data_IF_308695776791
#
_entry.id   IF_308695776791
#
_cell.length_a   1.000
_cell.length_b   1.000
_cell.length_c   1.000
_cell.angle_alpha   90.00
_cell.angle_beta   90.00
_cell.angle_gamma   90.00
#
_symmetry.space_group_name_H-M   'P 1'
#
loop_
_entity.id
_entity.type
_entity.pdbx_description
1 polymer ?
#
# COMPACT_ATOMS: atom_id res chain seq x y z
N UNK A 1 9.44 -22.92 -4.66
CA UNK A 1 10.36 -24.15 -4.89
C UNK A 1 9.78 -24.89 -3.90
N UNK A 2 9.89 -24.84 -2.41
CA UNK A 2 9.37 -25.79 -1.69
C UNK A 2 8.16 -26.61 -2.13
N UNK A 3 6.99 -25.91 -2.35
CA UNK A 3 5.78 -26.44 -2.73
C UNK A 3 5.79 -27.37 -3.73
N UNK A 4 6.99 -27.30 -4.52
CA UNK A 4 6.86 -27.97 -6.03
C UNK A 4 7.98 -29.32 -5.53
N UNK A 5 8.15 -29.37 -4.51
CA UNK A 5 9.08 -30.40 -3.84
C UNK A 5 8.23 -31.43 -2.86
N UNK A 6 7.26 -30.45 -2.05
CA UNK A 6 6.10 -31.25 -1.17
C UNK A 6 4.85 -31.49 -1.93
N UNK A 7 4.22 -31.21 -3.02
CA UNK A 7 3.46 -31.79 -3.72
C UNK A 7 3.72 -31.48 -5.75
N UNK A 8 4.07 -31.94 -6.45
CA UNK A 8 4.64 -32.18 -7.49
C UNK A 8 3.39 -32.21 -8.67
N UNK A 9 2.54 -32.92 -8.03
CA UNK A 9 1.46 -32.71 -8.76
C UNK A 9 0.38 -31.81 -8.91
N UNK A 10 0.68 -30.49 -8.03
CA UNK A 10 0.29 -29.60 -7.62
C UNK A 10 0.31 -28.17 -8.35
N UNK A 11 -0.78 -27.92 -9.15
CA UNK A 11 -1.02 -26.59 -9.95
C UNK A 11 -0.46 -25.25 -8.90
N UNK A 12 0.81 -24.52 -9.06
CA UNK A 12 0.76 -23.34 -8.38
C UNK A 12 0.20 -22.00 -9.12
N UNK A 13 -1.16 -21.41 -8.27
CA UNK A 13 -1.29 -19.73 -9.61
C UNK A 13 -1.56 -18.90 -8.56
N UNK A 14 -0.58 -18.04 -8.56
CA UNK A 14 -0.24 -16.47 -8.29
C UNK A 14 -1.59 -16.24 -8.66
N UNK A 15 -2.86 -15.31 -7.25
CA UNK A 15 -3.43 -14.84 -7.52
C UNK A 15 -3.22 -13.14 -7.32
N UNK A 16 -3.68 -12.25 -8.18
CA UNK A 16 -3.87 -10.62 -7.63
C UNK A 16 -5.29 -10.00 -7.62
N UNK A 17 -5.77 -9.00 -6.55
CA UNK A 17 -6.51 -8.55 -6.93
C UNK A 17 -7.30 -7.98 -5.32
N UNK A 18 -6.62 -6.24 -5.34
CA UNK A 18 -8.08 -5.79 -4.27
C UNK A 18 -8.81 -6.15 -3.81
N UNK A 19 -9.66 -5.72 -2.93
CA UNK A 19 -11.15 -6.16 -2.01
C UNK A 19 -12.01 -5.40 -3.12
N UNK A 20 -11.34 -4.34 -3.71
CA UNK A 20 -12.59 -3.32 -3.94
C UNK A 20 -13.15 -3.98 -5.37
N UNK A 21 -12.37 -5.15 -5.88
CA UNK A 21 -12.44 -5.82 -7.32
C UNK A 21 -12.86 -7.30 -7.11
N UNK A 22 -13.22 -7.71 -6.07
CA UNK A 22 -13.55 -9.21 -5.47
C UNK A 22 -12.33 -10.29 -5.18
N UNK A 23 -11.36 -9.56 -4.98
CA UNK A 23 -9.95 -10.13 -4.40
C UNK A 23 -9.52 -10.44 -5.41
N UNK A 24 -9.18 -11.75 -6.18
CA UNK A 24 -8.57 -12.44 -6.79
C UNK A 24 -8.81 -12.78 -8.08
N UNK A 25 -8.74 -11.46 -9.49
CA UNK A 25 -9.35 -10.82 -10.38
C UNK A 25 -7.90 -11.21 -11.71
N UNK A 26 -7.05 -11.48 -11.05
CA UNK A 26 -5.93 -11.63 -12.25
C UNK A 26 -5.20 -13.39 -11.61
N UNK A 27 -4.55 -13.81 -12.65
CA UNK A 27 -4.06 -15.07 -12.35
C UNK A 27 -2.74 -15.23 -13.14
N UNK A 28 -1.95 -16.50 -12.59
CA UNK A 28 -0.61 -16.32 -12.81
C UNK A 28 -0.42 -18.06 -12.64
N UNK A 29 0.07 -18.92 -13.86
CA UNK A 29 0.16 -20.15 -13.22
C UNK A 29 1.83 -20.28 -13.00
N UNK A 30 2.02 -20.85 -11.65
CA UNK A 30 3.84 -20.62 -11.53
C UNK A 30 4.21 -21.67 -11.74
N UNK A 31 5.03 -21.64 -13.01
CA UNK A 31 5.97 -22.87 -13.67
C UNK A 31 7.27 -22.89 -12.80
N UNK A 32 7.78 -24.03 -13.16
CA UNK A 32 9.00 -24.10 -12.07
C UNK A 32 9.84 -23.48 -12.53
N UNK A 33 10.18 -22.90 -13.11
CA UNK A 33 11.08 -22.07 -13.67
C UNK A 33 11.26 -20.59 -13.39
N UNK A 34 12.41 -20.36 -12.92
CA UNK A 34 12.46 -18.68 -12.12
C UNK A 34 12.34 -17.68 -13.31
N UNK A 35 11.00 -17.27 -12.57
CA UNK A 35 10.58 -15.57 -13.28
C UNK A 35 12.36 -14.98 -13.70
N UNK A 36 12.03 -14.29 -15.01
CA UNK A 36 13.30 -13.65 -15.30
C UNK A 36 13.57 -12.54 -14.66
N UNK A 37 12.24 -12.21 -13.78
CA UNK A 37 12.28 -11.05 -12.66
C UNK A 37 11.94 -11.42 -11.54
N UNK A 38 12.14 -10.32 -10.72
CA UNK A 38 12.69 -10.53 -9.19
C UNK A 38 11.06 -11.02 -8.38
N UNK A 39 9.77 -10.79 -9.33
CA UNK A 39 8.56 -11.62 -8.70
C UNK A 39 7.87 -12.27 -9.40
N UNK A 40 7.06 -13.14 -9.02
CA UNK A 40 5.94 -13.42 -9.84
C UNK A 40 5.12 -12.87 -10.30
N UNK A 41 4.86 -12.95 -11.88
CA UNK A 41 3.76 -12.31 -12.59
C UNK A 41 2.53 -12.20 -11.60
N UNK A 42 1.51 -11.03 -11.71
CA UNK A 42 -0.09 -11.23 -11.47
C UNK A 42 -0.69 -11.82 -12.40
N UNK A 43 -0.09 -11.65 -13.81
CA UNK A 43 -0.45 -12.79 -14.57
C UNK A 43 -1.37 -11.94 -15.58
N UNK A 44 -2.76 -12.88 -16.38
CA UNK A 44 -3.70 -12.36 -17.06
C UNK A 44 -5.24 -11.92 -15.83
N UNK A 45 -6.19 -11.13 -16.62
CA UNK A 45 -7.48 -10.95 -16.06
C UNK A 45 -7.91 -12.26 -16.44
N UNK A 46 -9.20 -12.26 -15.32
CA UNK A 46 -9.88 -13.82 -14.74
C UNK A 46 -11.24 -13.28 -16.27
N UNK A 47 -12.26 -14.10 -16.29
CA UNK A 47 -13.00 -14.05 -17.31
C UNK A 47 -14.01 -12.67 -17.04
N UNK A 48 -14.60 -11.95 -17.70
CA UNK A 48 -15.47 -10.46 -17.30
C UNK A 48 -14.63 -9.92 -16.50
N UNK A 49 -13.36 -9.50 -16.46
CA UNK A 49 -11.81 -8.65 -15.45
C UNK A 49 -11.69 -7.85 -17.05
N UNK A 50 -11.25 -6.98 -16.81
CA UNK A 50 -10.25 -5.77 -17.18
C UNK A 50 -9.29 -5.47 -16.78
N UNK A 51 -8.07 -5.58 -17.21
CA UNK A 51 -7.16 -4.80 -16.84
C UNK A 51 -6.75 -3.45 -17.56
N UNK A 52 -6.52 -2.27 -17.34
CA UNK A 52 -5.79 -1.45 -17.99
C UNK A 52 -4.49 -1.15 -17.09
N UNK A 53 -3.25 -0.56 -18.29
CA UNK A 53 -2.66 0.13 -17.71
C UNK A 53 -2.45 1.80 -18.37
N UNK A 54 -2.32 2.74 -17.02
CA UNK A 54 -2.95 3.91 -17.77
C UNK A 54 -1.77 4.85 -17.12
N UNK A 55 -1.80 5.79 -18.29
CA UNK A 55 -0.90 7.34 -17.40
C UNK A 55 -0.88 8.15 -16.29
N UNK A 56 -0.69 9.22 -15.87
CA UNK A 56 -1.55 10.05 -15.15
C UNK A 56 -2.78 11.06 -15.76
N UNK A 57 -2.48 10.99 -17.19
CA UNK A 57 -4.00 11.31 -17.75
C UNK A 57 -5.15 10.04 -18.08
N UNK A 58 -4.46 9.18 -17.50
CA UNK A 58 -5.84 8.04 -17.58
C UNK A 58 -5.33 7.31 -19.32
N UNK A 59 -4.46 7.82 -19.66
CA UNK A 59 -3.94 6.98 -21.34
C UNK A 59 -3.69 5.92 -20.90
N UNK A 60 -4.40 4.68 -22.08
CA UNK A 60 -3.29 3.74 -22.44
C UNK A 60 -1.89 3.89 -22.25
N UNK A 61 -0.86 3.01 -21.88
CA UNK A 61 0.82 2.83 -22.04
C UNK A 61 0.93 1.65 -22.55
N UNK A 62 1.84 1.70 -23.80
CA UNK A 62 2.10 0.71 -24.53
C UNK A 62 2.80 0.14 -23.99
N UNK A 63 2.98 -1.67 -24.57
CA UNK A 63 3.73 -2.34 -24.72
C UNK A 63 4.33 -2.75 -22.85
N UNK A 64 5.93 -2.59 -23.20
CA UNK A 64 6.75 -3.08 -21.64
C UNK A 64 6.51 -1.69 -20.54
N UNK A 65 5.92 -0.56 -21.07
CA UNK A 65 6.48 0.88 -20.44
C UNK A 65 5.16 0.51 -18.98
N UNK A 66 5.60 0.88 -17.95
CA UNK A 66 5.24 0.94 -16.72
C UNK A 66 4.02 2.16 -16.77
N UNK A 67 2.66 1.56 -15.88
CA UNK A 67 1.40 2.44 -15.99
C UNK A 67 0.87 1.95 -14.58
N UNK A 68 -0.11 2.90 -13.93
CA UNK A 68 -0.98 2.53 -12.93
C UNK A 68 -1.62 1.33 -13.40
N UNK A 69 -2.06 0.60 -12.73
CA UNK A 69 -3.27 -0.49 -13.02
C UNK A 69 -4.22 -0.10 -12.06
N UNK A 70 -5.58 -0.18 -13.38
CA UNK A 70 -6.83 -0.27 -13.38
C UNK A 70 -7.23 -1.54 -13.52
N UNK A 71 -8.38 -1.94 -12.29
CA UNK A 71 -9.42 -3.10 -12.70
C UNK A 71 -10.33 -2.79 -13.28
N UNK A 72 -11.40 -3.34 -14.26
CA UNK A 72 -12.70 -2.89 -14.42
C UNK A 72 -13.87 -4.42 -14.38
N UNK A 73 -14.38 -4.82 -14.80
CA UNK A 73 -15.74 -5.79 -15.16
C UNK A 73 -16.54 -5.72 -14.09
N UNK A 74 -17.15 -7.30 -14.18
CA UNK A 74 -18.15 -7.30 -13.36
C UNK A 74 -17.88 -7.42 -11.27
N UNK A 75 -16.78 -7.98 -11.11
CA UNK A 75 -16.15 -7.82 -10.20
C UNK A 75 -15.97 -6.49 -9.06
N UNK A 76 -16.12 -5.42 -10.11
CA UNK A 76 -16.16 -3.97 -9.56
C UNK A 76 -16.89 -3.55 -8.20
N UNK A 77 -16.68 -3.18 -7.19
CA UNK A 77 -17.64 -2.61 -5.83
C UNK A 77 -18.07 -1.31 -6.46
N UNK A 78 -19.27 -0.73 -5.70
CA UNK A 78 -20.08 0.16 -6.18
C UNK A 78 -19.20 1.29 -5.42
N UNK A 79 -18.51 1.12 -4.79
CA UNK A 79 -17.47 2.13 -3.73
C UNK A 79 -17.54 1.88 -2.03
N UNK A 80 -16.96 2.99 -1.51
CA UNK A 80 -16.80 2.87 -0.13
C UNK A 80 -18.00 3.60 0.34
N UNK A 81 -18.43 2.70 1.53
CA UNK A 81 -20.04 3.08 2.50
C UNK A 81 -19.60 4.44 3.25
N UNK A 82 -20.62 5.41 2.96
CA UNK A 82 -20.45 6.68 3.44
C UNK A 82 -19.27 7.55 3.25
N UNK A 83 -18.48 7.23 2.12
CA UNK A 83 -17.32 8.30 2.06
C UNK A 83 -17.56 8.10 0.16
N UNK A 84 -18.13 9.18 -0.30
CA UNK A 84 -18.33 9.35 -2.04
C UNK A 84 -17.19 10.35 -1.99
N UNK A 85 -16.51 10.83 -1.71
CA UNK A 85 -15.55 11.57 -2.33
C UNK A 85 -14.13 10.62 -2.18
N UNK A 86 -13.66 9.92 -1.83
CA UNK A 86 -12.81 8.23 -1.80
C UNK A 86 -13.21 7.95 -2.91
N UNK A 87 -14.98 7.63 -2.68
CA UNK A 87 -15.39 6.31 -3.77
C UNK A 87 -15.34 6.94 -5.24
N UNK A 88 -15.38 8.84 -5.83
CA UNK A 88 -14.82 8.82 -7.18
C UNK A 88 -13.68 9.24 -7.06
N UNK A 89 -12.85 9.53 -6.05
CA UNK A 89 -11.33 9.21 -6.38
C UNK A 89 -10.66 7.76 -6.73
N UNK A 90 -11.25 6.86 -6.31
CA UNK A 90 -11.01 5.73 -6.33
C UNK A 90 -11.31 4.55 -7.79
N UNK A 91 -13.36 5.06 -7.61
CA UNK A 91 -13.77 4.12 -8.98
C UNK A 91 -14.38 5.33 -9.96
N UNK A 92 -13.12 5.33 -10.79
CA UNK A 92 -12.93 6.18 -12.07
C UNK A 92 -13.84 5.55 -13.06
N UNK A 93 -14.49 6.53 -14.44
CA UNK A 93 -14.76 5.90 -15.25
C UNK A 93 -14.10 5.54 -16.02
N UNK A 94 -14.16 4.27 -16.72
CA UNK A 94 -13.37 3.70 -17.72
C UNK A 94 -13.11 4.14 -18.75
N UNK A 95 -11.86 5.08 -19.29
CA UNK A 95 -11.75 5.69 -20.69
C UNK A 95 -11.81 5.00 -21.53
N UNK A 96 -11.94 3.61 -21.66
CA UNK A 96 -11.76 2.09 -22.85
C UNK A 96 -12.87 1.81 -23.09
N UNK A 97 -13.83 2.15 -21.87
CA UNK A 97 -15.37 1.71 -21.56
C UNK A 97 -16.61 2.01 -22.13
N UNK A 98 -18.14 1.32 -22.14
CA UNK A 98 -18.68 2.04 -22.42
C UNK A 98 -19.45 2.85 -21.53
N UNK A 99 -20.52 3.70 -21.89
CA UNK A 99 -21.29 4.24 -20.80
C UNK A 99 -21.63 3.84 -19.73
N UNK A 100 -21.24 4.33 -18.52
CA UNK A 100 -20.97 3.96 -17.09
C UNK A 100 -20.50 3.09 -16.70
N UNK A 101 -19.68 2.21 -17.54
CA UNK A 101 -18.58 1.66 -17.07
C UNK A 101 -17.53 2.22 -15.81
N UNK A 102 -17.41 1.33 -14.82
CA UNK A 102 -15.70 2.07 -13.84
C UNK A 102 -14.64 1.12 -13.91
N UNK A 103 -13.78 1.31 -13.65
CA UNK A 103 -12.20 0.71 -13.32
C UNK A 103 -12.15 1.12 -11.46
N UNK A 104 -11.53 0.43 -11.25
CA UNK A 104 -11.44 1.01 -9.98
C UNK A 104 -9.57 1.28 -10.32
N UNK A 105 -9.12 2.50 -9.20
CA UNK A 105 -7.72 2.93 -9.10
C UNK A 105 -6.93 1.93 -8.16
N UNK A 106 -6.38 0.93 -8.38
CA UNK A 106 -5.31 0.30 -7.78
C UNK A 106 -4.18 1.06 -6.91
N UNK A 107 -3.86 1.63 -7.26
CA UNK A 107 -2.31 2.77 -7.24
C UNK A 107 -1.08 1.50 -7.03
N UNK A 108 -1.46 0.42 -7.74
CA UNK A 108 -0.24 -0.75 -8.10
C UNK A 108 0.45 -0.11 -9.46
N UNK A 109 1.92 0.32 -9.84
CA UNK A 109 2.17 0.05 -10.95
C UNK A 109 2.86 -1.26 -11.46
N UNK A 110 2.44 -1.49 -13.15
CA UNK A 110 2.57 -2.72 -13.26
C UNK A 110 3.45 -1.96 -14.77
N UNK A 111 3.58 -3.63 -15.16
CA UNK A 111 3.75 -3.48 -17.06
C UNK A 111 3.42 -4.64 -17.71
N UNK A 112 3.31 -4.52 -19.02
CA UNK A 112 2.87 -5.68 -20.03
C UNK A 112 3.91 -6.73 -20.27
N UNK A 113 4.55 -7.80 -20.48
CA UNK A 113 5.46 -8.43 -20.81
C UNK A 113 4.59 -9.28 -21.26
N UNK A 114 4.79 -9.50 -22.66
CA UNK A 114 4.20 -10.03 -23.48
C UNK A 114 2.42 -10.88 -23.31
N UNK A 115 1.90 -9.82 -22.73
CA UNK A 115 0.58 -10.33 -22.63
C UNK A 115 0.14 -10.12 -21.12
N UNK A 116 1.29 -10.46 -20.39
CA UNK A 116 1.06 -11.12 -18.97
C UNK A 116 1.81 -9.64 -17.99
N UNK A 117 0.96 -9.54 -17.12
CA UNK A 117 1.46 -8.22 -16.08
C UNK A 117 2.32 -8.46 -15.07
N UNK A 118 3.30 -7.97 -15.03
CA UNK A 118 4.19 -7.62 -13.94
C UNK A 118 3.96 -6.59 -12.51
N UNK A 119 3.99 -6.73 -11.77
CA UNK A 119 3.45 -5.64 -10.02
C UNK A 119 5.47 -5.10 -10.62
N UNK A 120 5.42 -3.84 -10.24
CA UNK A 120 6.29 -2.71 -10.44
C UNK A 120 6.37 -2.53 -9.06
N UNK A 121 5.84 -2.60 -7.91
CA UNK A 121 5.59 -1.73 -6.64
C UNK A 121 3.96 -0.91 -6.60
N UNK A 122 4.42 -0.09 -5.69
CA UNK A 122 2.94 0.47 -5.47
C UNK A 122 3.73 2.40 -6.18
N UNK A 123 2.22 3.02 -6.72
CA UNK A 123 2.61 4.33 -6.80
C UNK A 123 2.28 5.18 -5.17
N UNK A 124 1.34 4.68 -4.83
CA UNK A 124 1.22 5.55 -3.61
C UNK A 124 1.70 4.55 -1.77
N UNK A 125 1.48 5.15 -0.93
CA UNK A 125 1.81 5.23 0.85
C UNK A 125 1.67 3.80 1.06
N UNK A 126 0.19 3.41 0.33
CA UNK A 126 0.16 2.05 0.85
C UNK A 126 0.86 1.18 1.25
N UNK A 127 0.63 0.20 2.26
CA UNK A 127 1.62 -0.92 2.03
C UNK A 127 0.98 -2.45 2.82
N UNK A 128 1.45 -3.59 3.06
CA UNK A 128 1.43 -4.57 3.69
C UNK A 128 2.12 -4.42 4.91
N UNK A 129 1.10 -4.84 5.81
CA UNK A 129 1.74 -4.81 7.43
C UNK A 129 1.45 -6.37 8.10
N UNK A 130 2.35 -6.83 8.38
CA UNK A 130 1.68 -8.89 8.78
C UNK A 130 0.21 -9.27 7.74
N UNK A 131 0.61 -9.18 6.60
CA UNK A 131 -0.33 -9.10 5.74
C UNK A 131 -1.66 -8.39 5.36
N UNK A 132 -1.59 -7.32 6.65
CA UNK A 132 -3.08 -6.27 6.25
C UNK A 132 -2.38 -5.25 5.44
N UNK A 133 -3.73 -5.11 4.64
CA UNK A 133 -3.59 -3.88 3.83
C UNK A 133 -3.78 -2.33 4.66
N UNK A 134 -2.62 -1.35 4.79
CA UNK A 134 -2.58 -0.19 6.14
C UNK A 134 -2.13 0.87 4.89
N UNK A 135 -3.22 2.04 5.43
CA UNK A 135 -2.59 3.35 5.04
C UNK A 135 -2.06 4.10 5.83
N UNK A 136 -0.77 4.53 5.77
CA UNK A 136 0.10 4.78 7.08
C UNK A 136 -0.74 6.77 7.08
N UNK A 137 -1.07 7.20 5.73
CA UNK A 137 -1.89 8.59 5.89
C UNK A 137 -3.01 8.44 6.90
N UNK A 138 -3.83 7.05 6.81
CA UNK A 138 -4.85 7.07 8.42
C UNK A 138 -4.85 7.54 8.92
N UNK A 139 -3.30 6.51 10.10
CA UNK A 139 -2.70 6.89 10.51
C UNK A 139 -2.26 8.09 11.07
N UNK A 140 -1.59 8.94 10.35
CA UNK A 140 -1.17 9.70 10.17
C UNK A 140 -2.12 10.93 10.72
N UNK A 141 -3.27 10.77 10.20
CA UNK A 141 -4.69 11.58 10.24
C UNK A 141 -5.28 11.17 11.68
N UNK A 142 -4.85 10.33 11.85
CA UNK A 142 -5.07 10.14 13.63
C UNK A 142 -4.80 11.06 14.92
N UNK A 143 -3.23 10.75 14.39
CA UNK A 143 -1.74 11.06 15.68
C UNK A 143 -2.23 12.66 15.27
N UNK A 144 -2.59 13.60 13.92
CA UNK A 144 -2.71 14.49 14.24
C UNK A 144 -4.06 15.42 14.75
N UNK A 145 -5.31 14.42 15.19
CA UNK A 145 -6.61 14.96 16.19
C UNK A 145 -6.13 14.85 17.47
N UNK A 146 -4.71 14.07 17.83
CA UNK A 146 -4.52 14.31 19.32
C UNK A 146 -4.12 15.62 19.86
N UNK A 147 -4.69 16.03 20.86
CA UNK A 147 -4.61 17.54 21.42
C UNK A 147 -2.70 18.07 21.66
N UNK A 148 -2.19 17.07 21.85
CA UNK A 148 -1.05 16.86 22.26
C UNK A 148 0.05 17.17 20.91
N UNK A 149 -0.17 16.54 19.78
CA UNK A 149 0.27 16.69 18.65
C UNK A 149 0.16 17.64 17.52
N UNK A 150 1.14 18.21 17.87
CA UNK A 150 1.43 19.66 16.26
C UNK A 150 0.93 18.99 15.05
N UNK A 151 1.73 17.46 14.44
CA UNK A 151 2.44 17.20 13.33
C UNK A 151 2.60 16.07 13.59
N UNK A 152 2.49 15.21 12.18
CA UNK A 152 2.45 13.47 11.95
C UNK A 152 3.27 13.34 10.94
N UNK A 153 4.17 12.36 10.73
CA UNK A 153 4.34 11.78 9.41
C UNK A 153 4.44 10.13 10.23
N UNK A 154 3.78 9.34 9.49
CA UNK A 154 4.01 7.80 9.28
C UNK A 154 4.67 6.92 7.97
N UNK A 155 5.36 6.16 8.49
CA UNK A 155 6.15 5.54 7.17
C UNK A 155 6.23 3.75 7.68
N UNK A 156 6.39 3.26 6.86
CA UNK A 156 6.22 2.04 6.51
C UNK A 156 8.19 1.67 6.33
N UNK A 157 8.75 0.94 7.23
CA UNK A 157 10.35 1.07 6.87
C UNK A 157 10.45 -0.43 7.37
N UNK A 158 11.99 -1.04 6.46
CA UNK A 158 12.03 -2.16 6.78
C UNK A 158 12.47 -2.64 8.66
N UNK A 159 12.42 -3.51 8.84
CA UNK A 159 12.93 -3.96 10.18
C UNK A 159 14.14 -4.28 10.32
N UNK A 160 14.85 -3.82 11.43
CA UNK A 160 16.36 -4.05 11.85
C UNK A 160 16.93 -5.75 11.42
N UNK A 161 15.71 -6.49 11.91
CA UNK A 161 15.89 -7.66 11.90
C UNK A 161 15.32 -8.18 10.58
N UNK A 162 14.96 -8.09 10.12
CA UNK A 162 14.20 -8.57 9.05
C UNK A 162 14.08 -7.36 7.76
N UNK A 163 15.45 -7.71 6.93
CA UNK A 163 14.92 -6.33 5.61
C UNK A 163 13.74 -6.33 4.50
N UNK A 164 12.95 -8.13 4.96
CA UNK A 164 12.04 -8.19 3.93
C UNK A 164 10.93 -7.81 4.60
N UNK A 165 10.86 -7.73 6.00
CA UNK A 165 9.30 -6.91 6.76
C UNK A 165 9.81 -5.67 7.12
N UNK A 166 7.82 -5.18 6.74
CA UNK A 166 8.14 -3.46 7.15
C UNK A 166 7.58 -3.41 8.32
N UNK A 167 7.59 -2.43 8.98
CA UNK A 167 7.27 -2.07 10.07
C UNK A 167 6.50 -0.76 10.14
N UNK A 168 5.41 0.25 10.85
CA UNK A 168 5.47 1.07 10.73
C UNK A 168 6.28 2.51 11.98
N UNK A 169 6.82 3.49 11.47
CA UNK A 169 7.63 4.29 11.92
C UNK A 169 6.86 5.68 12.33
N UNK A 170 6.18 6.60 13.14
CA UNK A 170 5.45 7.77 13.67
C UNK A 170 6.47 8.52 13.87
N UNK A 171 6.65 9.50 13.08
CA UNK A 171 7.77 10.83 13.43
C UNK A 171 6.50 11.71 13.90
N UNK A 172 6.70 12.10 15.42
CA UNK A 172 5.75 13.24 15.75
C UNK A 172 6.12 14.27 16.50
N UNK A 173 5.92 15.65 15.88
CA UNK A 173 6.14 17.00 16.74
C UNK A 173 4.79 17.24 17.40
N UNK A 174 5.67 17.27 18.86
CA UNK A 174 4.00 17.80 20.09
C UNK A 174 4.12 18.71 19.87
N UNK A 175 3.35 19.51 20.82
CA UNK A 175 2.77 20.74 21.27
C UNK A 175 3.82 21.33 22.31
N UNK A 176 4.23 22.77 22.39
CA UNK A 176 4.86 23.05 22.75
C UNK A 176 4.36 23.05 24.21
N UNK A 177 3.35 23.19 25.15
CA UNK A 177 2.82 22.89 26.38
C UNK A 177 2.45 21.95 26.92
N UNK A 178 2.96 20.38 26.07
CA UNK A 178 2.57 18.64 26.65
C UNK A 178 3.48 18.34 27.57
N UNK A 179 3.34 17.33 28.85
CA UNK A 179 4.10 16.90 28.51
C UNK A 179 3.82 15.20 28.15
N UNK A 180 3.26 14.87 27.29
CA UNK A 180 3.20 13.61 26.36
C UNK A 180 4.46 13.02 25.60
N UNK A 181 4.90 11.72 26.13
CA UNK A 181 5.86 11.34 25.26
C UNK A 181 5.39 10.18 24.14
N UNK A 182 5.68 9.12 23.76
CA UNK A 182 6.13 8.60 22.97
C UNK A 182 4.97 7.25 23.70
N UNK A 183 5.78 6.77 24.56
CA UNK A 183 4.44 5.70 25.26
C UNK A 183 3.46 6.10 25.42
N UNK A 184 2.82 7.35 25.92
CA UNK A 184 1.15 7.86 25.62
C UNK A 184 0.57 7.48 24.50
N UNK A 185 1.47 8.46 23.75
CA UNK A 185 0.97 8.63 21.91
C UNK A 185 0.26 6.85 22.27
N UNK A 186 1.56 5.81 21.93
CA UNK A 186 1.00 4.55 22.22
C UNK A 186 -0.07 4.28 22.27
N UNK A 187 -0.39 4.11 23.85
CA UNK A 187 -1.49 4.14 24.40
C UNK A 187 -2.61 4.42 23.91
N UNK A 188 -2.57 6.18 23.58
CA UNK A 188 -3.92 6.34 22.86
C UNK A 188 -4.00 5.58 21.75
N UNK A 189 -3.45 5.47 20.81
CA UNK A 189 -3.37 4.91 19.71
C UNK A 189 -4.22 3.59 19.39
N UNK A 190 -3.42 2.71 20.90
CA UNK A 190 -4.08 1.39 20.96
C UNK A 190 -5.56 1.42 21.12
N UNK A 191 -6.27 2.24 21.60
CA UNK A 191 -7.60 2.93 22.40
C UNK A 191 -8.60 3.05 20.54
N UNK A 192 -7.75 3.59 19.69
CA UNK A 192 -8.43 4.04 18.35
C UNK A 192 -8.42 3.26 17.47
N UNK A 193 -6.88 2.62 17.20
CA UNK A 193 -6.80 1.58 16.04
C UNK A 193 -6.60 -0.02 16.14
N UNK A 194 -6.79 -0.57 15.64
CA UNK A 194 -6.49 -2.39 15.41
C UNK A 194 -4.60 -2.30 15.18
N UNK A 195 -4.48 -3.28 16.52
CA UNK A 195 -2.99 -3.49 16.18
C UNK A 195 -1.92 -3.86 15.71
N UNK A 196 -2.23 -4.08 14.22
CA UNK A 196 -1.51 -3.93 13.51
C UNK A 196 -1.51 -2.71 12.28
N UNK A 197 -2.39 -1.51 13.07
CA UNK A 197 -1.99 -0.09 12.44
C UNK A 197 -1.61 0.64 13.74
N UNK A 198 -1.12 0.09 14.65
CA UNK A 198 -0.09 0.77 15.82
C UNK A 198 0.89 0.68 15.48
N UNK A 199 1.72 1.88 14.96
CA UNK A 199 3.38 2.27 15.17
C UNK A 199 4.34 1.40 15.70
N UNK A 200 5.46 0.58 15.71
CA UNK A 200 6.19 -0.57 16.34
C UNK A 200 6.78 0.62 17.21
N UNK A 201 7.20 2.04 16.76
CA UNK A 201 8.25 3.11 17.24
C UNK A 201 7.47 4.61 16.51
N UNK A 202 7.30 5.08 17.74
CA UNK A 202 7.07 6.97 17.62
C UNK A 202 8.10 7.41 18.17
N UNK A 203 8.60 8.31 17.44
CA UNK A 203 10.17 9.39 17.19
C UNK A 203 9.20 10.58 17.11
N UNK A 204 10.05 11.50 18.90
CA UNK A 204 9.29 12.64 18.83
C UNK A 204 10.55 13.22 18.48
N UNK A 205 10.17 14.50 17.66
CA UNK A 205 10.99 15.85 17.24
C UNK A 205 10.59 16.62 16.95
N UNK A 206 11.61 17.67 16.93
CA UNK A 206 11.00 19.26 17.03
C UNK A 206 10.70 19.53 16.00
N UNK A 207 10.84 19.40 14.80
CA UNK A 207 10.17 19.34 13.60
C UNK A 207 10.36 18.40 12.70
N UNK A 208 9.18 18.57 11.44
CA UNK A 208 9.53 17.30 10.99
C UNK A 208 10.64 18.16 9.77
N UNK A 209 11.01 17.29 8.74
CA UNK A 209 11.72 18.15 8.00
C UNK A 209 11.44 17.90 6.66
N UNK A 210 11.24 19.34 5.89
CA UNK A 210 10.94 19.29 4.62
C UNK A 210 11.56 19.79 3.60
N UNK A 211 11.64 19.36 2.39
CA UNK A 211 12.64 19.66 1.05
C UNK A 211 12.14 21.20 1.12
N UNK A 212 12.95 21.22 -0.29
CA UNK A 212 12.58 23.12 -0.44
C UNK A 212 11.07 23.63 -1.34
N UNK A 213 10.54 21.96 -1.39
CA UNK A 213 9.40 22.56 -2.14
C UNK A 213 8.31 22.26 -0.91
N UNK A 214 8.37 22.11 0.48
CA UNK A 214 7.55 21.89 1.47
C UNK A 214 7.17 20.46 1.63
N UNK A 215 7.38 19.41 1.14
CA UNK A 215 7.35 18.00 1.09
C UNK A 215 8.33 17.81 2.00
N UNK A 216 7.94 16.49 3.03
CA UNK A 216 8.08 15.86 4.25
C UNK A 216 9.75 14.97 3.38
N UNK A 217 10.77 15.70 3.74
CA UNK A 217 12.38 15.02 3.91
C UNK A 217 12.43 13.68 4.16
N UNK A 218 11.95 12.21 3.61
CA UNK A 218 11.99 11.51 3.79
C UNK A 218 13.50 10.75 4.47
N UNK A 219 14.77 11.30 3.40
CA UNK A 219 16.11 11.03 4.00
C UNK A 219 16.74 11.45 5.36
N UNK A 220 15.90 12.73 5.10
CA UNK A 220 16.62 13.65 6.53
C UNK A 220 15.59 13.36 7.82
N UNK A 221 14.50 12.18 7.97
CA UNK A 221 14.50 11.72 8.96
C UNK A 221 14.80 10.50 9.65
N UNK A 222 15.02 10.47 11.14
CA UNK A 222 16.45 9.73 11.88
C UNK A 222 15.74 8.67 11.50
N UNK A 223 16.90 7.35 11.56
CA UNK A 223 16.27 6.26 11.41
C UNK A 223 16.19 5.42 13.12
N UNK A 224 15.30 5.09 13.16
CA UNK A 224 14.83 4.09 14.64
C UNK A 224 15.96 3.32 14.51
N UNK A 225 16.62 3.66 15.93
CA UNK A 225 17.26 2.63 16.36
C UNK A 225 16.65 1.97 17.43
N UNK A 226 18.09 0.91 17.98
CA UNK A 226 17.28 -0.28 18.53
C UNK A 226 16.94 0.63 20.39
N UNK A 227 17.63 2.27 20.57
CA UNK A 227 17.40 2.33 21.61
C UNK A 227 15.90 3.07 21.90
N UNK A 228 15.21 3.38 20.69
CA UNK A 228 13.82 4.01 20.21
C UNK A 228 12.84 3.11 20.83
N UNK A 229 11.99 2.98 22.18
CA UNK A 229 11.26 2.53 22.48
C UNK A 229 10.40 1.35 20.92
N UNK A 230 10.44 0.00 21.73
CA UNK A 230 10.06 -0.84 20.63
C UNK A 230 8.22 -0.92 21.29
N UNK A 231 7.29 -0.95 20.27
CA UNK A 231 6.53 -1.83 20.89
C UNK A 231 6.09 -3.35 20.08
N UNK A 232 6.29 -4.11 20.99
CA UNK A 232 5.88 -5.58 20.01
C UNK A 232 4.36 -6.03 20.51
N UNK A 233 3.50 -6.21 19.70
CA UNK A 233 2.46 -6.70 19.76
C UNK A 233 2.25 -8.13 19.69
#
# INVERSE_FOLDING_TARGET
QQVAQLAPDCRIINHYGPTETTVGVLTHEVTGERPATLSVPVGQPLANTRARLLDAYLNPVAGRVAGELYLGGAGVAQGYLNQPGLTAERFVPDPQGGTGERVYRTGDRARSVDGVLEFLGRGDDQVKIRGYRVEPGEIQQILRQLDDVQDAAVLALPMESDAGRLQLVAYCVLASTTTTDAERLTRELQGLLPDYMVPARIIVLERLPLTANGKLDRQALPVPDAQTQAYEA
#
